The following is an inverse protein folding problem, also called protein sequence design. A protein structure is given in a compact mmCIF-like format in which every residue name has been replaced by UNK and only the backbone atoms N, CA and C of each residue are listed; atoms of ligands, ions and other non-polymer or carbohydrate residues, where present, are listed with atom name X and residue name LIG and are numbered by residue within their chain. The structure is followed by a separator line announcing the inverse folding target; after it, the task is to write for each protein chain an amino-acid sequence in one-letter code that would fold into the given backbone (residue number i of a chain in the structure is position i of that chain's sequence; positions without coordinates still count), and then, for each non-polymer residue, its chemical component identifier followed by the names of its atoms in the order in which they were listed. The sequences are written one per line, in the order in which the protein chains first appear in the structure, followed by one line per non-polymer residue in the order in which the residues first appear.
data_IF_104679240766
#
_entry.id   IF_104679240766
#
_cell.length_a   1.000
_cell.length_b   1.000
_cell.length_c   1.000
_cell.angle_alpha   90.00
_cell.angle_beta   90.00
_cell.angle_gamma   90.00
#
_symmetry.space_group_name_H-M   'P 1'
#
loop_
_entity.id
_entity.type
_entity.pdbx_description
1 polymer ?
#
# COMPACT_ATOMS: atom_id res chain seq x y z
N UNK A 1 -5.35 -13.21 -63.24
CA UNK A 1 -6.51 -13.04 -62.07
C UNK A 1 -6.21 -12.09 -60.99
N UNK A 2 -6.56 -11.14 -60.97
CA UNK A 2 -7.23 -9.75 -60.13
C UNK A 2 -7.06 -8.75 -60.60
N UNK A 3 -8.36 -7.79 -60.09
CA UNK A 3 -9.07 -6.90 -60.53
C UNK A 3 -8.96 -5.62 -60.55
N UNK A 4 -9.14 -4.56 -60.75
CA UNK A 4 -8.34 -3.31 -61.04
C UNK A 4 -9.60 -2.63 -59.53
N UNK A 5 -8.87 -1.81 -58.13
CA UNK A 5 -10.02 -0.76 -57.46
C UNK A 5 -9.46 0.79 -57.93
N UNK A 6 -10.43 1.35 -58.30
CA UNK A 6 -10.80 2.78 -58.75
C UNK A 6 -10.34 3.73 -57.66
N UNK A 7 -9.38 4.45 -58.01
CA UNK A 7 -9.37 6.13 -56.88
C UNK A 7 -10.09 6.89 -56.98
N UNK A 8 -10.82 7.31 -55.94
CA UNK A 8 -11.77 8.51 -56.00
C UNK A 8 -11.27 9.95 -56.55
N UNK A 9 -11.48 10.51 -56.78
CA UNK A 9 -11.47 12.06 -57.51
C UNK A 9 -10.81 13.04 -56.00
N UNK A 10 -10.01 13.73 -55.88
CA UNK A 10 -9.92 14.61 -54.61
C UNK A 10 -11.03 15.95 -55.75
N UNK A 11 -11.92 16.96 -54.83
CA UNK A 11 -12.37 18.00 -55.31
C UNK A 11 -11.66 19.29 -55.38
N UNK A 12 -11.45 20.11 -56.46
CA UNK A 12 -11.02 21.30 -57.28
C UNK A 12 -11.44 22.18 -56.19
N UNK A 13 -10.35 23.20 -55.77
CA UNK A 13 -10.39 24.65 -54.91
C UNK A 13 -10.91 25.85 -55.89
N UNK A 14 -12.09 26.94 -55.42
CA UNK A 14 -12.83 27.70 -56.34
C UNK A 14 -12.13 28.85 -54.95
N UNK A 15 -11.61 30.39 -55.59
CA UNK A 15 -10.89 31.42 -55.22
C UNK A 15 -12.84 32.09 -54.57
N UNK A 16 -12.21 32.93 -53.86
CA UNK A 16 -13.49 33.80 -53.07
C UNK A 16 -13.57 35.06 -53.77
N UNK A 17 -15.55 35.13 -53.89
CA UNK A 17 -16.04 35.99 -54.36
C UNK A 17 -16.12 37.04 -53.42
N UNK A 18 -15.89 38.28 -53.12
CA UNK A 18 -16.27 39.25 -51.96
C UNK A 18 -17.73 40.16 -52.35
N UNK A 19 -19.01 39.93 -51.23
CA UNK A 19 -19.49 40.58 -50.79
C UNK A 19 -19.54 40.85 -49.76
N UNK A 20 -20.34 42.38 -49.93
CA UNK A 20 -20.41 43.61 -49.50
C UNK A 20 -21.24 43.35 -48.18
N UNK A 21 -20.60 44.23 -47.14
CA UNK A 21 -21.11 44.53 -45.48
C UNK A 21 -22.50 45.26 -45.57
N UNK A 22 -23.25 45.04 -44.87
CA UNK A 22 -24.55 45.87 -43.97
C UNK A 22 -24.44 45.97 -43.09
N UNK A 23 -25.10 47.27 -42.24
CA UNK A 23 -24.55 47.30 -40.70
C UNK A 23 -25.55 46.61 -39.90
N UNK A 24 -24.99 46.55 -38.51
CA UNK A 24 -25.38 45.92 -37.64
C UNK A 24 -27.21 46.29 -36.76
N UNK A 25 -27.71 45.44 -36.06
CA UNK A 25 -28.65 46.37 -35.53
C UNK A 25 -27.93 45.63 -34.06
N UNK A 26 -28.23 46.74 -32.95
CA UNK A 26 -27.78 45.92 -31.13
C UNK A 26 -28.54 45.13 -30.90
N UNK A 27 -28.19 44.01 -30.81
CA UNK A 27 -28.84 43.04 -30.19
C UNK A 27 -27.93 42.52 -28.56
N UNK A 28 -28.61 42.59 -27.57
CA UNK A 28 -28.21 43.29 -25.98
C UNK A 28 -27.40 41.88 -25.66
N UNK A 29 -26.22 42.20 -25.21
CA UNK A 29 -25.14 41.44 -24.70
C UNK A 29 -26.01 40.71 -23.59
N UNK A 30 -26.40 39.32 -23.44
CA UNK A 30 -26.59 38.76 -22.47
C UNK A 30 -25.36 38.71 -21.48
N UNK A 31 -25.43 38.96 -20.14
CA UNK A 31 -24.37 38.76 -19.24
C UNK A 31 -23.83 37.32 -19.27
N UNK A 32 -22.88 37.30 -18.84
CA UNK A 32 -22.12 35.54 -18.80
C UNK A 32 -21.90 35.50 -17.63
N UNK A 33 -22.58 34.31 -17.37
CA UNK A 33 -22.98 33.68 -16.15
C UNK A 33 -21.40 33.57 -15.15
N UNK A 34 -21.99 34.45 -14.09
CA UNK A 34 -21.03 34.69 -12.88
C UNK A 34 -21.67 33.56 -11.98
N UNK A 35 -20.44 32.55 -11.52
CA UNK A 35 -21.21 32.01 -10.56
C UNK A 35 -21.41 32.49 -9.16
N UNK A 36 -23.03 32.40 -8.55
CA UNK A 36 -23.41 32.96 -7.37
C UNK A 36 -22.41 32.25 -6.17
N UNK A 37 -21.79 33.08 -5.52
CA UNK A 37 -20.92 33.15 -4.02
C UNK A 37 -22.05 32.13 -2.96
N UNK A 38 -22.05 30.66 -3.17
CA UNK A 38 -23.35 30.31 -2.15
C UNK A 38 -22.25 31.04 -0.49
N UNK A 39 -23.50 30.34 0.41
CA UNK A 39 -22.95 30.81 1.52
C UNK A 39 -22.02 29.82 1.58
N UNK A 40 -20.90 30.61 2.19
CA UNK A 40 -19.26 29.99 2.95
C UNK A 40 -19.88 29.25 4.08
N UNK A 41 -20.19 27.85 4.02
CA UNK A 41 -20.08 26.71 4.79
C UNK A 41 -19.67 27.39 5.84
N UNK A 42 -19.26 27.50 7.01
CA UNK A 42 -18.85 27.69 8.27
C UNK A 42 -18.36 26.44 8.53
N UNK A 43 -17.02 25.91 7.99
CA UNK A 43 -16.83 24.56 8.75
C UNK A 43 -16.62 24.63 10.40
N UNK A 44 -17.82 24.54 11.08
CA UNK A 44 -17.83 24.21 12.05
C UNK A 44 -15.89 23.64 12.68
N UNK A 45 -15.49 24.60 13.41
CA UNK A 45 -13.90 24.43 13.69
C UNK A 45 -14.39 23.70 14.83
N UNK A 46 -15.24 22.70 14.92
CA UNK A 46 -15.16 22.16 17.04
C UNK A 46 -13.48 21.64 17.14
N UNK A 47 -13.18 22.21 18.04
CA UNK A 47 -11.78 21.69 18.84
C UNK A 47 -11.21 20.53 18.32
N UNK A 48 -10.48 20.32 18.08
CA UNK A 48 -9.65 18.95 17.83
C UNK A 48 -9.59 18.52 19.62
N UNK A 49 -10.74 17.47 20.14
CA UNK A 49 -10.45 17.06 21.20
C UNK A 49 -9.61 16.32 21.46
N UNK A 50 -8.85 16.72 22.97
CA UNK A 50 -7.52 16.27 23.36
C UNK A 50 -7.68 14.54 22.72
N UNK A 51 -6.44 14.33 22.00
CA UNK A 51 -6.22 12.84 21.01
C UNK A 51 -6.41 12.28 22.01
N UNK A 52 -7.26 10.82 21.88
CA UNK A 52 -7.39 9.77 22.58
C UNK A 52 -6.15 8.89 23.13
N UNK A 53 -6.52 7.85 24.25
CA UNK A 53 -5.21 7.81 24.81
C UNK A 53 -4.51 6.56 23.61
N UNK A 54 -5.20 5.70 23.55
CA UNK A 54 -5.06 5.13 22.12
C UNK A 54 -4.09 5.64 20.92
N UNK A 55 -4.22 7.10 20.44
CA UNK A 55 -3.83 7.88 19.80
C UNK A 55 -2.11 8.62 19.94
N UNK A 56 -2.23 8.37 21.60
CA UNK A 56 -0.87 9.12 22.34
C UNK A 56 0.05 8.16 22.35
N UNK A 57 -0.53 6.54 22.99
CA UNK A 57 0.04 5.26 22.47
C UNK A 57 0.65 4.96 21.42
N UNK A 58 -0.03 5.26 20.03
CA UNK A 58 0.88 4.86 19.11
C UNK A 58 1.69 5.77 18.83
N UNK A 59 1.15 7.37 18.46
CA UNK A 59 2.70 8.58 18.38
C UNK A 59 3.68 8.49 19.24
N UNK A 60 3.64 7.52 20.46
CA UNK A 60 4.69 7.45 21.82
C UNK A 60 5.43 6.25 20.82
N UNK A 61 4.64 4.94 20.92
CA UNK A 61 4.96 3.59 19.78
C UNK A 61 5.93 3.81 18.61
N UNK A 62 5.96 5.50 17.72
CA UNK A 62 6.33 5.44 16.49
C UNK A 62 7.50 6.35 16.49
N UNK A 63 7.62 6.87 18.32
CA UNK A 63 9.29 7.70 17.95
C UNK A 63 9.76 7.04 19.04
N UNK A 64 9.80 5.41 19.34
CA UNK A 64 10.84 4.55 20.17
C UNK A 64 11.18 3.81 18.92
N UNK A 65 10.05 3.18 17.79
CA UNK A 65 9.96 1.86 16.67
C UNK A 65 11.59 2.61 16.22
N UNK A 66 12.37 1.37 15.74
CA UNK A 66 13.46 1.49 14.40
C UNK A 66 12.81 1.25 13.34
N UNK A 67 12.55 0.68 13.42
CA UNK A 67 11.41 -0.01 12.05
C UNK A 67 9.91 0.16 11.91
N UNK A 68 9.21 0.50 11.13
CA UNK A 68 7.56 0.46 10.79
C UNK A 68 7.42 -0.37 9.74
N UNK A 69 6.96 -1.80 9.69
CA UNK A 69 6.16 -2.21 8.52
C UNK A 69 4.51 -1.80 8.29
N UNK A 70 4.89 -1.22 6.91
CA UNK A 70 3.17 -0.40 6.71
C UNK A 70 2.50 -1.17 5.33
N UNK A 71 1.26 -1.80 5.09
CA UNK A 71 0.94 -2.17 4.11
C UNK A 71 -0.39 -1.43 3.62
N UNK A 72 -1.11 -1.88 2.68
CA UNK A 72 -2.06 -0.76 2.14
C UNK A 72 -1.97 1.02 2.05
N UNK A 73 -0.68 0.82 1.91
CA UNK A 73 -0.25 2.25 1.78
C UNK A 73 -0.31 2.97 0.59
N UNK A 74 -1.37 3.59 0.02
CA UNK A 74 -2.23 3.76 -0.94
C UNK A 74 -0.78 5.53 -1.23
N UNK A 75 0.45 5.19 -1.23
CA UNK A 75 0.88 6.34 -1.88
C UNK A 75 1.36 7.04 -2.64
N UNK A 76 -0.21 7.29 -3.38
CA UNK A 76 0.05 7.64 -4.91
C UNK A 76 0.96 8.90 -4.62
N UNK A 77 2.27 9.09 -5.75
CA UNK A 77 3.33 10.13 -6.26
C UNK A 77 3.21 10.69 -4.42
N UNK A 78 2.87 10.95 -3.60
CA UNK A 78 2.79 11.77 -2.35
C UNK A 78 3.49 11.42 -1.19
N UNK A 79 4.26 12.15 -0.91
CA UNK A 79 5.29 11.56 0.04
C UNK A 79 4.68 11.60 1.44
N UNK A 80 5.12 10.71 2.14
CA UNK A 80 4.64 10.73 3.47
C UNK A 80 5.69 11.97 3.98
N UNK A 81 5.24 12.56 5.03
CA UNK A 81 5.89 13.53 5.70
C UNK A 81 6.09 13.16 6.95
N UNK A 82 7.43 12.34 6.82
CA UNK A 82 7.73 12.30 8.34
C UNK A 82 9.20 12.67 9.03
N UNK A 83 9.12 13.82 9.85
CA UNK A 83 9.95 13.94 10.39
C UNK A 83 10.56 12.86 11.14
N UNK A 84 11.96 12.30 11.11
CA UNK A 84 12.51 11.41 12.01
C UNK A 84 12.47 9.80 11.08
N UNK A 85 12.22 9.62 10.02
CA UNK A 85 11.96 8.17 9.31
C UNK A 85 12.61 8.63 7.96
N UNK A 86 12.83 7.44 7.33
CA UNK A 86 13.22 7.31 5.83
C UNK A 86 12.26 6.33 5.31
N UNK A 87 11.34 6.38 4.60
CA UNK A 87 10.50 5.89 3.76
C UNK A 87 11.14 5.04 2.59
N UNK A 88 10.86 3.95 2.78
CA UNK A 88 11.55 2.84 1.58
C UNK A 88 10.22 2.64 0.98
N UNK A 89 10.08 2.13 -0.67
CA UNK A 89 9.22 1.24 -1.05
C UNK A 89 9.57 0.20 -2.12
N UNK A 90 8.75 -0.26 -2.45
CA UNK A 90 9.12 -1.60 -3.59
C UNK A 90 9.73 -0.78 -4.37
N UNK A 91 11.45 -1.27 -4.93
CA UNK A 91 11.31 -0.85 -6.55
C UNK A 91 11.08 -1.59 -7.56
N UNK A 92 10.21 -1.00 -8.72
CA UNK A 92 9.72 -1.52 -9.61
C UNK A 92 8.76 -2.51 -9.63
N UNK A 93 7.34 -2.07 -10.01
CA UNK A 93 6.59 -3.20 -10.21
C UNK A 93 5.44 -2.97 -9.87
N UNK A 94 4.87 -2.29 -8.73
CA UNK A 94 3.41 -1.72 -8.96
C UNK A 94 3.49 -0.50 -8.55
N UNK A 95 2.37 0.57 -9.29
CA UNK A 95 2.29 1.78 -8.64
C UNK A 95 1.77 2.37 -7.46
N UNK A 96 1.27 1.35 -6.81
CA UNK A 96 0.05 1.35 -5.29
C UNK A 96 1.33 1.71 -4.26
N UNK A 97 2.59 1.47 -3.91
CA UNK A 97 3.34 1.67 -2.80
C UNK A 97 3.02 0.91 -1.42
N UNK A 98 1.69 -0.42 -2.02
CA UNK A 98 0.95 -1.10 -0.95
C UNK A 98 1.46 -1.73 0.20
N UNK A 99 3.10 -2.16 -0.03
CA UNK A 99 3.89 -2.44 1.43
C UNK A 99 5.16 -0.69 1.51
N UNK A 100 5.24 -0.99 2.81
CA UNK A 100 6.29 0.31 2.75
C UNK A 100 7.02 -0.23 4.17
N UNK A 101 8.00 0.25 4.18
CA UNK A 101 9.07 0.37 5.73
C UNK A 101 9.62 1.81 5.77
N UNK A 102 9.33 1.97 7.17
CA UNK A 102 9.76 3.55 8.36
C UNK A 102 10.78 3.22 8.60
N UNK A 103 12.18 3.67 8.25
CA UNK A 103 13.64 3.78 9.15
C UNK A 103 13.43 4.85 9.80
N UNK A 104 13.56 4.35 10.89
CA UNK A 104 13.91 5.96 11.97
C UNK A 104 15.40 6.65 11.74
N UNK A 105 15.38 7.60 11.52
CA UNK A 105 16.47 8.60 10.91
C UNK A 105 17.63 8.27 12.00
N UNK A 106 18.82 7.58 11.52
CA UNK A 106 20.09 7.47 12.24
C UNK A 106 19.99 6.22 12.83
N UNK A 107 19.30 5.57 12.12
CA UNK A 107 19.29 3.71 12.24
C UNK A 107 20.02 3.38 11.26
N UNK A 108 21.22 2.55 11.06
CA UNK A 108 21.80 1.93 10.10
C UNK A 108 20.82 0.87 9.30
N UNK A 109 21.16 0.75 8.32
CA UNK A 109 20.15 0.12 7.24
C UNK A 109 20.79 0.42 5.60
N UNK A 110 20.51 -1.33 5.32
CA UNK A 110 20.88 -1.83 3.85
C UNK A 110 19.31 -1.94 3.10
N UNK A 111 19.23 -1.11 2.00
CA UNK A 111 17.82 -1.80 1.00
C UNK A 111 18.08 -2.93 0.63
N UNK A 112 17.46 -3.98 0.56
CA UNK A 112 17.48 -4.59 -0.48
C UNK A 112 16.07 -4.89 -1.81
N UNK A 113 17.53 -4.63 -2.75
CA UNK A 113 15.99 -4.88 -4.12
C UNK A 113 15.72 -6.11 -4.50
N UNK A 114 13.87 -6.60 -4.18
CA UNK A 114 13.48 -7.42 -4.37
C UNK A 114 13.10 -7.63 -5.59
N UNK A 115 13.67 -9.04 -6.45
CA UNK A 115 12.88 -9.43 -7.61
C UNK A 115 11.60 -10.15 -7.35
N UNK A 116 10.23 -9.81 -6.99
CA UNK A 116 8.83 -10.20 -7.35
C UNK A 116 7.85 -9.44 -7.28
N UNK A 117 6.76 -10.21 -7.82
CA UNK A 117 5.70 -9.46 -8.50
C UNK A 117 4.98 -9.70 -6.80
N UNK A 118 5.15 -9.58 -5.87
CA UNK A 118 4.74 -9.58 -4.24
C UNK A 118 4.83 -8.44 -4.04
N UNK A 119 3.70 -7.49 -3.38
CA UNK A 119 4.02 -6.35 -2.76
C UNK A 119 4.81 -6.21 -1.57
N UNK A 120 6.10 -6.36 -1.81
CA UNK A 120 7.03 -6.33 -0.48
C UNK A 120 7.81 -5.38 -0.40
N UNK A 121 8.47 -4.49 0.55
CA UNK A 121 9.41 -3.83 1.01
C UNK A 121 10.48 -4.77 2.04
N UNK A 122 11.59 -4.02 1.68
CA UNK A 122 12.84 -5.12 2.62
C UNK A 122 14.16 -4.00 3.09
N UNK A 123 14.54 -4.67 4.53
CA UNK A 123 16.05 -4.03 4.66
C UNK A 123 16.34 -4.63 5.34
N UNK A 124 18.06 -4.85 5.37
CA UNK A 124 18.87 -5.32 6.68
C UNK A 124 18.92 -4.06 7.68
N UNK A 125 18.89 -4.19 8.71
CA UNK A 125 18.30 -3.57 9.56
C UNK A 125 19.93 -3.73 10.66
N UNK A 126 20.76 -2.69 11.05
CA UNK A 126 21.36 -2.77 12.18
C UNK A 126 21.40 -2.15 13.43
N UNK A 127 20.95 -3.20 14.53
CA UNK A 127 20.43 -2.69 15.60
C UNK A 127 21.97 -3.01 16.79
N UNK A 128 21.52 -3.90 17.54
CA UNK A 128 22.11 -4.64 18.26
C UNK A 128 22.75 -5.89 17.80
N UNK A 129 21.70 -6.70 17.00
CA UNK A 129 22.61 -7.75 15.86
C UNK A 129 21.44 -7.09 14.38
N UNK A 130 22.05 -7.61 13.50
CA UNK A 130 21.53 -7.48 12.62
C UNK A 130 20.12 -8.10 11.76
N UNK A 131 19.21 -7.61 11.50
CA UNK A 131 17.95 -8.39 11.41
C UNK A 131 16.81 -8.02 9.49
N UNK A 132 16.93 -8.83 9.16
CA UNK A 132 16.22 -8.35 7.85
C UNK A 132 14.86 -8.22 7.78
N UNK A 133 14.23 -7.39 8.11
CA UNK A 133 12.91 -7.04 7.77
C UNK A 133 12.08 -6.82 6.67
N UNK A 134 10.94 -7.29 6.18
CA UNK A 134 10.37 -7.66 5.23
C UNK A 134 8.80 -6.77 5.21
N UNK A 135 7.96 -5.69 5.15
CA UNK A 135 7.00 -5.34 4.91
C UNK A 135 6.18 -7.07 3.47
N UNK A 136 5.07 -6.86 3.86
CA UNK A 136 4.30 -7.65 2.71
C UNK A 136 3.13 -7.60 3.23
N UNK A 137 2.59 -7.44 1.92
CA UNK A 137 1.02 -6.97 1.68
C UNK A 137 0.89 -8.24 0.27
N UNK A 138 -0.36 -9.39 1.04
CA UNK A 138 -0.95 -10.05 -0.33
C UNK A 138 -2.01 -9.63 -0.28
N UNK A 139 -2.93 -9.41 -1.50
CA UNK A 139 -3.67 -8.59 -2.06
C UNK A 139 -4.94 -9.32 -1.78
N UNK A 140 -6.24 -9.73 -1.42
CA UNK A 140 -7.00 -10.35 -0.99
C UNK A 140 -7.73 -11.25 -2.37
N UNK A 141 -7.50 -10.60 -3.34
CA UNK A 141 -7.97 -11.39 -4.39
C UNK A 141 -6.76 -11.73 -5.52
N UNK A 142 -5.51 -11.75 -5.03
CA UNK A 142 -4.56 -12.10 -5.60
C UNK A 142 -4.43 -13.82 -5.51
N UNK A 143 -4.39 -14.13 -6.47
CA UNK A 143 -3.81 -15.44 -6.26
C UNK A 143 -1.72 -16.10 -6.38
N UNK A 144 -1.94 -16.10 -4.78
CA UNK A 144 -0.69 -16.74 -4.64
C UNK A 144 -0.32 -17.64 -4.27
N UNK A 145 1.38 -17.62 -4.41
CA UNK A 145 1.56 -19.30 -4.90
C UNK A 145 3.24 -19.65 -3.95
N UNK A 146 3.15 -20.84 -4.16
CA UNK A 146 4.26 -21.11 -2.82
C UNK A 146 5.53 -21.23 -3.90
N UNK A 147 6.26 -21.13 -4.95
CA UNK A 147 6.86 -20.79 -5.68
C UNK A 147 7.72 -19.10 -5.38
N UNK A 148 6.07 -18.37 -5.72
CA UNK A 148 6.41 -16.87 -5.52
C UNK A 148 7.19 -16.35 -4.69
N UNK A 149 6.59 -17.01 -3.27
CA UNK A 149 6.80 -17.21 -1.86
C UNK A 149 8.22 -17.37 -1.66
N UNK A 150 8.72 -18.51 -2.22
CA UNK A 150 9.78 -19.00 -1.76
C UNK A 150 10.81 -18.19 -2.59
N UNK A 151 10.93 -17.77 -3.58
CA UNK A 151 11.66 -16.50 -4.35
C UNK A 151 11.91 -15.64 -3.69
N UNK A 152 10.71 -14.93 -2.87
CA UNK A 152 10.81 -14.26 -2.31
C UNK A 152 11.66 -14.17 -1.04
N UNK A 153 11.55 -15.29 -0.62
CA UNK A 153 11.88 -15.49 0.89
C UNK A 153 13.49 -16.36 0.59
N UNK A 154 14.08 -16.40 -0.29
CA UNK A 154 15.18 -16.71 -0.79
C UNK A 154 16.13 -15.52 -0.89
N UNK A 155 15.24 -14.14 -1.12
CA UNK A 155 16.19 -12.89 -1.15
C UNK A 155 16.73 -12.30 0.02
N UNK A 156 16.06 -13.12 0.78
CA UNK A 156 15.93 -12.52 2.44
C UNK A 156 17.17 -13.20 2.87
N UNK A 157 18.36 -12.31 3.52
CA UNK A 157 19.37 -13.06 4.49
C UNK A 157 18.70 -12.81 5.95
N UNK A 158 19.14 -14.68 6.51
CA UNK A 158 19.15 -14.16 7.80
C UNK A 158 19.78 -14.24 8.66
N UNK A 159 18.87 -13.47 9.62
CA UNK A 159 17.86 -13.92 10.35
C UNK A 159 16.95 -12.66 9.43
N UNK A 160 15.88 -13.20 9.61
CA UNK A 160 14.41 -12.47 8.82
C UNK A 160 13.13 -12.24 9.57
N UNK A 161 12.15 -11.29 9.67
CA UNK A 161 11.37 -10.86 9.87
C UNK A 161 10.33 -10.60 8.72
N UNK A 162 9.47 -11.46 8.33
CA UNK A 162 8.40 -11.18 7.68
C UNK A 162 7.04 -10.42 8.51
N UNK A 163 6.63 -9.02 8.20
CA UNK A 163 5.39 -8.61 8.59
C UNK A 163 4.35 -7.74 7.78
N UNK A 164 3.42 -8.80 7.84
CA UNK A 164 2.81 -8.10 6.94
C UNK A 164 1.15 -8.40 7.12
N UNK A 165 0.34 -7.87 6.14
CA UNK A 165 -1.14 -8.02 5.93
C UNK A 165 -1.46 -9.94 4.83
N UNK A 166 -1.75 -10.91 5.27
CA UNK A 166 -1.51 -11.85 4.08
C UNK A 166 -2.93 -12.11 3.88
N UNK A 167 -3.86 -11.78 4.31
CA UNK A 167 -5.45 -11.55 3.45
C UNK A 167 -5.53 -13.50 3.25
N UNK A 168 -5.25 -13.71 4.72
CA UNK A 168 -5.35 -15.48 4.97
C UNK A 168 -5.98 -15.58 5.99
N UNK A 169 -6.75 -16.82 6.21
CA UNK A 169 -8.01 -16.92 7.63
C UNK A 169 -7.18 -18.49 7.70
N UNK A 170 -6.70 -18.55 8.87
CA UNK A 170 -6.19 -19.95 9.76
C UNK A 170 -6.65 -19.33 11.68
N UNK A 171 -6.97 -20.78 12.08
CA UNK A 171 -7.22 -20.82 13.54
C UNK A 171 -5.51 -20.64 13.83
N UNK A 172 -4.43 -21.42 13.17
CA UNK A 172 -3.46 -21.28 13.11
C UNK A 172 -2.37 -19.96 14.03
N UNK A 173 -3.39 -18.80 13.44
CA UNK A 173 -2.68 -17.20 13.51
C UNK A 173 -3.79 -16.53 14.52
N UNK A 174 -5.36 -17.46 14.87
CA UNK A 174 -6.23 -16.95 15.59
C UNK A 174 -7.42 -16.65 15.17
N UNK A 175 -7.61 -17.01 13.40
CA UNK A 175 -8.97 -16.77 12.56
C UNK A 175 -9.56 -17.92 12.66
N UNK A 176 -11.15 -17.78 13.33
CA UNK A 176 -12.04 -19.38 13.26
C UNK A 176 -12.35 -19.48 12.02
N UNK A 177 -11.87 -19.12 10.71
CA UNK A 177 -12.38 -19.29 9.28
C UNK A 177 -11.13 -19.80 8.67
N UNK A 178 -11.60 -20.32 7.46
CA UNK A 178 -10.42 -21.17 6.75
C UNK A 178 -10.97 -20.90 5.39
N UNK A 179 -9.65 -20.32 4.70
CA UNK A 179 -9.92 -20.17 3.00
C UNK A 179 -9.49 -21.09 1.99
N UNK A 180 -8.63 -20.84 0.58
CA UNK A 180 -8.15 -21.46 -0.13
C UNK A 180 -6.38 -21.10 -0.09
N UNK A 181 -6.33 -20.24 1.01
CA UNK A 181 -4.51 -19.62 1.20
C UNK A 181 -4.22 -19.90 2.08
N UNK A 182 -5.03 -20.00 3.46
CA UNK A 182 -4.16 -20.58 4.49
C UNK A 182 -3.98 -21.77 4.07
N UNK A 183 -4.03 -22.43 3.87
CA UNK A 183 -3.47 -24.03 3.79
C UNK A 183 -2.34 -24.05 3.33
N UNK A 184 -2.11 -23.55 2.12
CA UNK A 184 -0.76 -22.98 1.12
C UNK A 184 0.23 -22.11 2.01
N UNK A 185 -0.22 -21.48 2.88
CA UNK A 185 0.71 -20.73 3.69
C UNK A 185 1.36 -21.53 4.73
N UNK A 186 0.24 -21.98 5.52
CA UNK A 186 0.33 -22.97 6.73
C UNK A 186 1.38 -24.19 6.38
N UNK A 187 1.09 -25.07 5.28
CA UNK A 187 2.03 -25.69 4.45
C UNK A 187 3.51 -25.27 4.49
N UNK A 188 3.50 -23.62 3.53
CA UNK A 188 4.87 -23.40 3.30
C UNK A 188 5.43 -22.94 4.70
N UNK A 189 4.46 -22.62 5.46
CA UNK A 189 5.22 -21.81 6.75
C UNK A 189 6.19 -23.33 7.46
N UNK A 190 5.34 -24.22 7.38
CA UNK A 190 5.94 -25.42 8.10
C UNK A 190 6.72 -26.27 7.45
N UNK A 191 6.90 -26.16 6.10
CA UNK A 191 7.95 -26.80 5.37
C UNK A 191 9.30 -26.29 5.46
N UNK A 192 9.27 -25.10 6.08
CA UNK A 192 10.30 -24.44 6.40
C UNK A 192 11.11 -24.08 7.59
N UNK A 193 10.14 -24.97 8.04
CA UNK A 193 10.26 -24.45 10.22
C UNK A 193 10.30 -22.72 10.27
N UNK A 194 9.69 -22.22 9.87
CA UNK A 194 9.43 -20.80 10.14
C UNK A 194 8.33 -20.46 11.17
N UNK A 195 8.57 -19.95 12.21
CA UNK A 195 8.24 -19.10 13.33
C UNK A 195 7.03 -17.89 13.21
N UNK A 196 5.80 -18.85 13.75
CA UNK A 196 4.74 -17.41 14.51
C UNK A 196 5.07 -17.02 15.05
N UNK A 197 5.83 -15.51 15.66
CA UNK A 197 5.89 -14.75 16.40
C UNK A 197 4.43 -13.96 17.04
N UNK A 198 3.41 -14.21 16.63
CA UNK A 198 1.94 -13.16 16.74
C UNK A 198 1.27 -14.81 16.52
N UNK A 199 0.31 -14.94 17.14
CA UNK A 199 -1.09 -15.70 17.41
C UNK A 199 -2.20 -15.03 18.22
N UNK A 200 -3.27 -14.80 17.89
CA UNK A 200 -4.46 -14.85 18.10
C UNK A 200 -4.89 -13.56 19.10
N UNK A 201 -4.72 -12.59 18.70
CA UNK A 201 -5.59 -11.18 18.81
C UNK A 201 -6.58 -10.92 17.25
N UNK A 202 -7.49 -10.37 17.50
CA UNK A 202 -8.36 -9.86 15.90
C UNK A 202 -7.40 -8.73 15.87
N UNK A 203 -6.56 -8.72 14.20
CA UNK A 203 -5.86 -7.88 13.81
C UNK A 203 -6.84 -6.78 12.77
N UNK A 204 -7.76 -7.66 12.58
CA UNK A 204 -8.47 -6.33 11.58
C UNK A 204 -10.08 -6.42 12.18
N UNK A 205 -10.68 -5.34 11.91
CA UNK A 205 -12.27 -5.06 11.98
C UNK A 205 -12.86 -4.42 10.76
N UNK A 206 -14.11 -5.46 10.17
CA UNK A 206 -14.70 -5.38 9.27
C UNK A 206 -16.09 -4.37 9.23
N UNK A 207 -15.69 -3.17 9.29
CA UNK A 207 -16.47 -2.18 9.63
C UNK A 207 -18.38 -2.29 9.21
N UNK A 208 -18.29 -2.56 8.13
CA UNK A 208 -19.93 -2.91 7.51
C UNK A 208 -19.97 -4.13 7.70
N UNK A 209 -19.45 -5.07 8.49
CA UNK A 209 -20.38 -6.09 9.05
C UNK A 209 -19.97 -6.71 10.19
N UNK A 210 -19.55 -5.56 11.08
CA UNK A 210 -19.07 -6.01 12.49
C UNK A 210 -18.51 -7.37 12.36
N UNK A 211 -17.39 -7.94 11.84
CA UNK A 211 -16.73 -8.90 12.06
C UNK A 211 -15.37 -8.91 12.14
N UNK A 212 -14.54 -9.81 12.82
CA UNK A 212 -13.07 -9.28 12.83
C UNK A 212 -12.61 -10.55 12.03
N UNK A 213 -11.09 -10.10 12.12
CA UNK A 213 -10.18 -11.23 11.32
C UNK A 213 -8.88 -11.40 12.01
N UNK A 214 -8.20 -12.11 11.99
CA UNK A 214 -6.52 -12.61 12.32
C UNK A 214 -5.67 -13.10 11.02
N UNK A 215 -5.47 -11.65 10.03
CA UNK A 215 -5.02 -11.82 8.88
C UNK A 215 -3.67 -11.12 8.72
N UNK A 216 -3.20 -10.35 9.86
CA UNK A 216 -1.74 -9.72 9.95
C UNK A 216 -0.70 -10.58 10.75
N UNK A 217 0.12 -11.18 9.86
CA UNK A 217 1.24 -12.07 10.94
C UNK A 217 2.44 -11.65 10.74
N UNK A 218 3.45 -11.94 11.77
CA UNK A 218 4.89 -11.89 11.74
C UNK A 218 5.20 -13.53 11.89
N UNK A 219 6.08 -13.67 10.49
CA UNK A 219 6.56 -15.12 10.51
C UNK A 219 8.14 -14.86 10.41
N UNK A 220 8.78 -15.10 11.17
CA UNK A 220 10.24 -15.45 11.20
C UNK A 220 10.72 -17.09 10.71
N UNK A 221 12.43 -16.38 10.59
CA UNK A 221 13.37 -17.30 10.41
C UNK A 221 13.59 -18.19 11.61
N UNK A 222 13.90 -19.53 11.88
CA UNK A 222 14.26 -19.47 13.20
C UNK A 222 15.14 -19.36 13.72
N UNK A 223 16.25 -18.70 13.52
CA UNK A 223 17.48 -18.38 14.11
C UNK A 223 17.15 -16.98 14.67
N UNK A 224 15.99 -16.37 14.84
CA UNK A 224 15.52 -15.22 15.39
C UNK A 224 14.94 -15.81 17.00
N UNK A 225 14.83 -16.36 17.35
CA UNK A 225 14.37 -16.95 18.40
C UNK A 225 15.43 -16.23 19.69
N UNK A 226 16.05 -15.95 19.40
CA UNK A 226 17.39 -15.63 20.59
C UNK A 226 17.72 -14.08 20.58
N UNK A 227 17.26 -13.82 19.97
CA UNK A 227 17.23 -12.25 19.55
C UNK A 227 15.83 -10.92 19.50
N UNK A 228 15.06 -11.57 19.38
CA UNK A 228 13.62 -11.03 19.69
C UNK A 228 13.52 -11.12 21.31
N UNK A 229 12.95 -9.69 21.87
CA UNK A 229 12.61 -9.37 23.45
C UNK A 229 11.23 -9.15 23.18
N UNK A 230 11.09 -8.32 22.28
CA UNK A 230 9.81 -7.87 22.44
C UNK A 230 9.60 -7.12 21.20
N UNK A 231 8.09 -7.96 20.69
CA UNK A 231 7.27 -7.14 19.31
C UNK A 231 5.86 -7.04 19.34
N UNK A 232 5.78 -5.80 19.49
CA UNK A 232 4.45 -4.77 19.07
C UNK A 232 4.05 -4.73 17.85
N UNK A 233 3.04 -5.92 17.70
CA UNK A 233 2.18 -5.84 16.33
C UNK A 233 0.94 -4.65 16.98
N UNK A 234 0.67 -4.02 15.58
CA UNK A 234 -0.06 -2.87 16.19
C UNK A 234 -0.87 -3.08 14.64
N UNK A 235 -2.36 -3.12 15.43
CA UNK A 235 -3.83 -3.41 14.34
C UNK A 235 -3.26 -1.96 13.05
N UNK A 236 -3.85 -2.05 11.55
CA UNK A 236 -4.00 -1.12 11.13
C UNK A 236 -5.08 0.07 11.32
N UNK A 237 -5.12 1.01 11.55
CA UNK A 237 -6.15 1.64 11.40
C UNK A 237 -6.53 2.44 9.77
N UNK A 238 -7.48 1.51 9.54
CA UNK A 238 -7.77 2.08 8.11
C UNK A 238 -8.97 3.42 8.38
N UNK A 239 -8.07 5.01 7.80
CA UNK A 239 -8.91 5.75 7.94
C UNK A 239 -9.80 6.22 6.98
#
# INVERSE_FOLDING_TARGET
MAAEVPLLPRPRGKKPRRILRRPVPREQQKPMYQPSAGPKSQKDKRPLGKPSIVLRLWRWMLRISAVVALQECRLGEGRLPRRGYTLLLPRGGSPGGEAALLIRNGTRFSEIDLKTDLHAATATISLEKTLTVCSLYLLPNFRVSKPSLAELIEQLPKPFLVLGDFNAHSPAWGDSRRDGRWRMLEEFIAENDFIILYSGEQTFIHSAYHSTSAIDLAVASPSIAAAITFLYFNVVLKF
#
